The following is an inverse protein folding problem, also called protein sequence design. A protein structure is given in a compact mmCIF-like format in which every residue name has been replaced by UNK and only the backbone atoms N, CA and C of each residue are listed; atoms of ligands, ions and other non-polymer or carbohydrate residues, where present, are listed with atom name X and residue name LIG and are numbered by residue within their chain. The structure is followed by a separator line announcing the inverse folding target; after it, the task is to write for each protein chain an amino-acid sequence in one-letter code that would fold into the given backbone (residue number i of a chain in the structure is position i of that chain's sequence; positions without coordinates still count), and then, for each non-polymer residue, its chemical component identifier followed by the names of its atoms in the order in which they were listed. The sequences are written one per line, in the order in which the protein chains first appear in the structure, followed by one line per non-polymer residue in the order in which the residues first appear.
data_IF_259730207401
#
_entry.id   IF_259730207401
#
_cell.length_a   1.000
_cell.length_b   1.000
_cell.length_c   1.000
_cell.angle_alpha   90.00
_cell.angle_beta   90.00
_cell.angle_gamma   90.00
#
_symmetry.space_group_name_H-M   'P 1'
#
loop_
_entity.id
_entity.type
_entity.pdbx_description
1 polymer ?
#
# COMPACT_ATOMS: atom_id res chain seq x y z
N UNK A 1 -9.06 -7.51 -27.42
CA UNK A 1 -7.69 -6.20 -27.85
C UNK A 1 -7.35 -5.56 -26.63
N UNK A 2 -8.30 -4.84 -25.85
CA UNK A 2 -7.98 -3.67 -24.69
C UNK A 2 -7.33 -4.72 -23.37
N UNK A 3 -8.08 -6.04 -23.37
CA UNK A 3 -7.47 -6.96 -22.23
C UNK A 3 -6.48 -7.27 -22.39
N UNK A 4 -6.21 -7.78 -23.77
CA UNK A 4 -5.20 -8.25 -23.94
C UNK A 4 -4.06 -7.41 -24.09
N UNK A 5 -3.96 -6.12 -24.39
CA UNK A 5 -2.81 -5.36 -23.91
C UNK A 5 -2.64 -5.03 -22.34
N UNK A 6 -3.72 -4.94 -21.40
CA UNK A 6 -3.65 -5.16 -20.17
C UNK A 6 -3.00 -6.30 -19.24
N UNK A 7 -3.61 -7.46 -19.43
CA UNK A 7 -3.13 -8.71 -18.90
C UNK A 7 -1.16 -8.55 -19.72
N UNK A 8 -0.54 -8.53 -20.81
CA UNK A 8 0.49 -8.25 -21.65
C UNK A 8 1.06 -7.55 -20.51
N UNK A 9 0.59 -6.82 -20.31
CA UNK A 9 1.12 -5.40 -19.61
C UNK A 9 1.48 -6.23 -17.84
N UNK A 10 1.11 -6.92 -17.45
CA UNK A 10 1.18 -7.01 -15.96
C UNK A 10 2.29 -8.28 -16.07
N UNK A 11 1.60 -9.08 -16.66
CA UNK A 11 3.20 -10.14 -16.77
C UNK A 11 4.49 -9.87 -17.66
N UNK A 12 4.34 -9.03 -18.45
CA UNK A 12 5.59 -7.94 -18.35
C UNK A 12 6.29 -7.45 -17.13
N UNK A 13 5.70 -6.88 -16.61
CA UNK A 13 5.66 -6.28 -15.32
C UNK A 13 6.68 -7.16 -14.24
N UNK A 14 5.92 -7.87 -14.22
CA UNK A 14 6.62 -8.98 -13.40
C UNK A 14 7.83 -10.00 -14.06
N UNK A 15 7.81 -9.78 -14.90
CA UNK A 15 8.97 -10.42 -15.80
C UNK A 15 9.98 -9.49 -15.93
N UNK A 16 10.14 -8.53 -15.78
CA UNK A 16 10.97 -7.12 -15.72
C UNK A 16 11.53 -7.10 -14.84
N UNK A 17 10.34 -7.20 -12.99
CA UNK A 17 11.04 -7.04 -11.71
C UNK A 17 11.75 -8.12 -11.58
N UNK A 18 11.47 -9.31 -12.11
CA UNK A 18 11.89 -11.14 -11.39
C UNK A 18 13.32 -10.59 -12.37
N UNK A 19 13.23 -10.08 -13.71
CA UNK A 19 15.07 -10.19 -14.16
C UNK A 19 15.72 -8.54 -13.64
N UNK A 20 15.03 -8.27 -12.97
CA UNK A 20 15.80 -7.15 -11.90
C UNK A 20 16.32 -7.89 -10.76
N UNK A 21 15.78 -8.24 -9.78
CA UNK A 21 16.12 -8.74 -9.00
C UNK A 21 16.93 -9.93 -8.89
N UNK A 22 17.02 -10.66 -10.43
CA UNK A 22 18.42 -11.52 -10.19
C UNK A 22 19.72 -10.78 -10.35
N UNK A 23 19.44 -9.86 -11.49
CA UNK A 23 20.64 -8.41 -11.66
C UNK A 23 21.06 -8.11 -10.00
N UNK A 24 19.91 -7.46 -9.18
CA UNK A 24 20.75 -7.30 -8.29
C UNK A 24 21.08 -7.90 -7.21
N UNK A 25 20.94 -9.09 -7.16
CA UNK A 25 21.60 -10.37 -6.61
C UNK A 25 22.75 -10.66 -7.18
N UNK A 26 23.36 -10.41 -8.57
CA UNK A 26 24.26 -10.93 -8.99
C UNK A 26 25.95 -10.10 -8.05
N UNK A 27 26.78 -11.16 -8.31
CA UNK A 27 27.99 -10.46 -7.84
C UNK A 27 28.42 -8.75 -8.09
N UNK A 28 29.12 -7.79 -7.31
CA UNK A 28 29.32 -6.56 -7.20
C UNK A 28 27.79 -5.67 -7.03
N UNK A 29 26.39 -6.13 -7.18
CA UNK A 29 25.48 -5.37 -7.14
C UNK A 29 24.72 -5.74 -5.83
N UNK A 30 25.23 -6.94 -5.26
CA UNK A 30 24.87 -7.20 -3.73
C UNK A 30 25.19 -6.31 -2.70
N UNK A 31 26.26 -6.58 -2.77
CA UNK A 31 27.00 -4.93 -1.69
C UNK A 31 26.49 -3.68 -1.32
N UNK A 32 26.91 -3.54 -2.76
CA UNK A 32 27.00 -1.98 -3.14
C UNK A 32 25.08 -1.47 -3.03
N UNK A 33 24.07 -2.47 -3.44
CA UNK A 33 22.57 -1.81 -3.35
C UNK A 33 21.74 -2.85 -2.44
N UNK A 34 21.58 -4.09 -2.48
CA UNK A 34 20.91 -5.07 -1.55
C UNK A 34 21.42 -5.09 -0.34
N UNK A 35 22.80 -5.28 0.41
CA UNK A 35 23.31 -4.95 1.36
C UNK A 35 22.48 -3.64 2.29
N UNK A 36 23.11 -2.45 1.45
CA UNK A 36 22.21 -1.08 1.87
C UNK A 36 20.67 -1.07 2.10
N UNK A 37 20.05 -1.54 1.55
CA UNK A 37 18.59 -2.11 1.07
C UNK A 37 18.05 -2.65 2.73
N UNK A 38 18.84 -3.29 2.70
CA UNK A 38 18.17 -4.53 3.84
C UNK A 38 18.76 -3.24 4.99
N UNK A 39 19.83 -2.82 5.31
CA UNK A 39 20.16 -2.39 6.43
C UNK A 39 18.95 -1.02 6.30
N UNK A 40 18.88 -0.59 5.51
CA UNK A 40 17.26 0.69 5.99
C UNK A 40 15.90 0.06 6.15
N UNK A 41 15.90 -1.22 5.56
CA UNK A 41 14.66 -2.13 6.03
C UNK A 41 14.49 -2.30 7.67
N UNK A 42 15.80 -2.93 8.22
CA UNK A 42 15.96 -3.51 9.58
C UNK A 42 15.85 -2.27 10.26
N UNK A 43 16.41 -1.01 9.65
CA UNK A 43 16.33 0.51 10.27
C UNK A 43 14.89 0.79 10.50
N UNK A 44 13.91 0.74 9.13
CA UNK A 44 12.68 1.04 9.65
C UNK A 44 11.67 0.21 10.41
N UNK A 45 11.96 -1.12 9.93
CA UNK A 45 11.22 -2.40 10.78
C UNK A 45 11.45 -1.73 12.22
N UNK A 46 12.84 -1.62 12.90
CA UNK A 46 13.38 -1.32 14.00
C UNK A 46 11.77 -0.39 14.58
N UNK A 47 11.89 1.21 13.74
CA UNK A 47 11.25 2.02 14.35
C UNK A 47 9.96 2.01 14.70
N UNK A 48 9.32 1.13 13.63
CA UNK A 48 7.89 0.77 13.58
C UNK A 48 7.42 -0.24 14.49
N UNK A 49 8.09 -0.94 14.92
CA UNK A 49 8.20 -2.17 15.81
C UNK A 49 8.37 -1.08 17.40
N UNK A 50 9.42 -0.50 17.47
CA UNK A 50 9.25 0.56 18.52
C UNK A 50 8.02 1.26 18.90
N UNK A 51 7.56 2.13 17.87
CA UNK A 51 6.24 2.55 18.10
C UNK A 51 4.77 1.48 18.34
N UNK A 52 4.61 0.62 17.45
CA UNK A 52 3.67 -0.34 18.12
C UNK A 52 4.18 -0.97 19.11
N UNK A 53 5.53 -1.23 20.04
CA UNK A 53 5.19 -1.18 21.36
C UNK A 53 4.53 -0.42 22.06
N UNK A 54 4.66 1.41 22.35
CA UNK A 54 3.84 2.19 22.69
C UNK A 54 2.25 2.20 22.66
N UNK A 55 1.92 2.06 21.30
CA UNK A 55 0.82 2.13 20.30
C UNK A 55 0.30 0.79 19.93
N UNK A 56 -1.19 0.39 20.22
CA UNK A 56 -1.77 -0.43 19.84
C UNK A 56 -1.88 -0.85 18.72
N UNK A 57 -2.41 0.35 17.64
CA UNK A 57 -2.10 0.62 16.34
C UNK A 57 -1.50 1.78 16.18
N UNK A 58 -1.08 1.41 14.41
CA UNK A 58 -0.80 2.99 13.49
C UNK A 58 -2.32 3.11 12.43
N UNK A 59 -1.96 5.02 12.24
CA UNK A 59 -3.03 5.03 11.50
C UNK A 59 -2.31 5.73 10.50
N UNK A 60 -2.52 5.65 9.07
CA UNK A 60 -2.59 6.85 8.12
C UNK A 60 -2.93 6.54 6.96
N UNK A 61 -2.86 7.70 6.11
CA UNK A 61 -3.56 7.63 4.42
C UNK A 61 -3.06 6.49 4.09
N UNK A 62 -3.72 5.76 3.23
CA UNK A 62 -3.58 4.25 1.97
C UNK A 62 -2.61 5.27 1.08
N UNK A 63 -2.84 6.26 0.14
CA UNK A 63 -2.30 7.04 -0.81
C UNK A 63 -1.73 8.55 -0.74
N UNK A 64 -1.39 9.16 -0.79
CA UNK A 64 -1.33 10.83 -0.87
C UNK A 64 -2.63 11.42 -1.28
N UNK A 65 -3.13 11.11 -2.23
CA UNK A 65 -4.13 11.77 -3.07
C UNK A 65 -5.29 10.82 -2.97
N UNK A 66 -6.44 11.32 -3.82
CA UNK A 66 -7.84 10.86 -4.21
C UNK A 66 -7.59 10.06 -5.17
N UNK A 67 -8.18 9.44 -5.53
CA UNK A 67 -8.19 8.35 -7.28
C UNK A 67 -7.82 9.68 -8.28
N UNK A 68 -7.02 9.36 -8.77
CA UNK A 68 -6.38 10.26 -9.93
C UNK A 68 -7.21 9.62 -11.39
N UNK A 69 -7.64 10.13 -12.34
CA UNK A 69 -8.19 9.84 -13.68
C UNK A 69 -7.16 9.49 -14.51
N UNK A 70 -8.10 8.05 -15.62
CA UNK A 70 -7.12 7.95 -16.19
C UNK A 70 -7.04 8.46 -17.37
N UNK A 71 -4.93 7.95 -17.42
CA UNK A 71 -3.95 8.55 -18.36
C UNK A 71 -3.44 9.77 -17.51
N UNK A 72 -3.72 10.31 -16.41
CA UNK A 72 -2.60 11.55 -15.50
C UNK A 72 -1.90 11.21 -15.12
N UNK A 73 -1.24 10.01 -15.14
CA UNK A 73 0.21 10.07 -14.39
C UNK A 73 0.74 8.95 -15.65
N UNK A 74 0.39 8.67 -16.46
CA UNK A 74 1.26 7.54 -17.42
C UNK A 74 2.72 8.28 -18.09
N UNK A 75 2.70 9.45 -18.21
CA UNK A 75 4.20 10.47 -18.37
C UNK A 75 5.19 10.54 -17.46
N UNK A 76 5.07 10.34 -16.14
CA UNK A 76 5.27 10.19 -14.82
C UNK A 76 5.34 8.78 -14.02
N UNK A 77 6.48 8.19 -14.54
CA UNK A 77 6.62 7.10 -13.39
C UNK A 77 7.05 7.25 -11.98
N UNK A 78 7.62 8.10 -11.64
CA UNK A 78 7.84 8.03 -10.16
C UNK A 78 6.53 8.61 -9.58
N UNK A 79 5.03 9.56 -9.95
CA UNK A 79 3.96 10.17 -9.76
C UNK A 79 3.24 8.59 -9.58
N UNK A 80 3.45 7.24 -10.19
CA UNK A 80 2.92 6.29 -10.13
C UNK A 80 3.68 5.34 -8.82
N UNK A 81 4.92 5.72 -8.60
CA UNK A 81 5.62 5.46 -7.57
C UNK A 81 5.20 5.49 -6.59
N UNK A 82 5.21 6.87 -6.15
CA UNK A 82 4.70 7.96 -4.89
C UNK A 82 3.41 7.17 -4.65
N UNK A 83 2.57 6.97 -5.21
CA UNK A 83 0.98 6.76 -4.86
C UNK A 83 1.38 4.93 -3.86
N UNK A 84 1.96 4.35 -3.87
CA UNK A 84 2.35 3.44 -2.93
C UNK A 84 3.21 3.46 -1.37
N UNK A 85 3.55 4.77 -1.47
CA UNK A 85 4.93 5.25 -1.03
C UNK A 85 4.27 5.19 1.19
N UNK A 86 3.15 5.15 0.97
CA UNK A 86 2.86 4.54 2.75
C UNK A 86 1.92 2.70 2.42
N UNK A 87 1.56 2.04 1.21
CA UNK A 87 1.64 0.93 1.65
C UNK A 87 2.37 0.00 1.79
N UNK A 88 3.71 0.03 1.00
CA UNK A 88 4.67 0.05 1.47
C UNK A 88 5.32 -0.14 2.58
N UNK A 89 5.03 0.36 3.34
CA UNK A 89 5.72 0.13 4.80
C UNK A 89 5.32 -0.39 5.68
N UNK A 90 4.33 -1.59 5.20
CA UNK A 90 3.42 -2.65 6.41
C UNK A 90 4.05 -3.75 5.64
N UNK A 91 4.60 -4.07 4.18
CA UNK A 91 5.74 -4.95 3.37
C UNK A 91 6.61 -5.35 4.29
N UNK A 92 7.19 -3.73 4.42
CA UNK A 92 8.81 -3.82 4.93
C UNK A 92 9.26 -4.23 6.27
N UNK A 93 7.87 -3.83 7.14
CA UNK A 93 8.11 -3.76 8.54
C UNK A 93 7.33 -5.32 9.17
N UNK A 94 6.94 -6.19 7.95
CA UNK A 94 6.37 -7.59 7.94
C UNK A 94 5.22 -7.17 9.18
N UNK A 95 4.65 -6.40 9.42
CA UNK A 95 3.06 -5.74 10.09
C UNK A 95 1.95 -6.12 9.41
N UNK A 96 1.41 -6.79 9.79
CA UNK A 96 -0.20 -6.59 9.44
C UNK A 96 -0.89 -5.24 9.22
N UNK A 97 -1.32 -5.07 7.88
CA UNK A 97 -2.04 -3.68 7.94
C UNK A 97 -3.54 -4.02 6.84
N UNK A 98 -4.71 -3.29 6.99
CA UNK A 98 -5.97 -3.10 6.37
C UNK A 98 -6.21 -1.82 6.09
N UNK A 99 -6.71 -1.53 4.49
CA UNK A 99 -7.38 -0.21 4.11
C UNK A 99 -8.98 -0.17 4.39
N UNK A 100 -9.17 0.53 5.23
CA UNK A 100 -10.88 0.99 5.32
C UNK A 100 -11.09 2.52 4.76
N UNK A 101 -12.77 2.27 4.15
CA UNK A 101 -13.21 3.82 3.95
C UNK A 101 -13.19 4.35 4.95
N UNK A 102 -12.75 5.71 4.80
CA UNK A 102 -12.93 6.86 5.48
C UNK A 102 -14.02 7.91 5.26
N UNK A 103 -14.61 7.47 4.34
CA UNK A 103 -15.22 8.67 3.75
C UNK A 103 -14.70 9.44 2.03
N UNK A 104 -15.48 10.37 2.14
CA UNK A 104 -15.36 10.96 0.36
C UNK A 104 -14.78 12.45 0.42
N UNK A 105 -14.27 12.45 -0.75
CA UNK A 105 -13.92 14.20 -0.96
C UNK A 105 -14.52 14.73 -1.26
N UNK A 106 -14.04 16.72 -1.13
CA UNK A 106 -15.54 17.49 -2.09
C UNK A 106 -15.96 17.29 -3.06
N UNK A 107 -15.10 16.42 -3.86
CA UNK A 107 -15.34 15.65 -5.36
C UNK A 107 -16.15 14.48 -5.16
N UNK A 108 -16.90 14.01 -4.22
CA UNK A 108 -17.26 12.48 -3.92
C UNK A 108 -16.56 11.59 -4.73
N UNK A 109 -14.95 11.87 -4.36
CA UNK A 109 -14.18 10.46 -4.28
C UNK A 109 -14.02 9.79 -3.71
N UNK A 110 -13.94 8.52 -2.93
CA UNK A 110 -13.19 7.73 -2.13
C UNK A 110 -12.38 8.02 -1.60
N UNK A 111 -12.05 7.87 -0.40
CA UNK A 111 -11.10 7.95 0.82
C UNK A 111 -10.99 7.15 1.99
N UNK A 112 -9.84 6.43 1.58
CA UNK A 112 -9.69 6.03 2.71
C UNK A 112 -8.37 5.92 3.79
N UNK A 113 -7.99 4.93 5.09
CA UNK A 113 -7.11 5.35 5.80
C UNK A 113 -6.58 3.82 6.12
N UNK A 114 -5.23 3.35 6.78
CA UNK A 114 -4.48 2.17 6.45
C UNK A 114 -4.77 2.06 8.15
N UNK A 115 -4.52 0.98 8.42
CA UNK A 115 -4.36 0.71 10.02
C UNK A 115 -3.71 -0.26 9.75
N UNK A 116 -2.36 -0.34 10.92
CA UNK A 116 -1.07 -1.12 11.11
C UNK A 116 -1.21 -2.02 12.53
N UNK A 117 -1.28 -2.72 12.56
CA UNK A 117 -0.72 -3.55 14.11
C UNK A 117 0.40 -4.04 13.64
N UNK A 118 0.94 -4.77 15.47
CA UNK A 118 1.58 -5.85 16.17
C UNK A 118 2.07 -7.03 14.86
N UNK A 119 3.07 -7.81 14.83
CA UNK A 119 3.25 -8.80 13.18
C UNK A 119 2.37 -9.69 14.15
N UNK A 120 1.61 -10.58 13.63
CA UNK A 120 0.83 -11.68 13.77
C UNK A 120 -0.41 -10.94 14.98
N UNK A 121 -0.99 -9.72 15.08
CA UNK A 121 -1.97 -9.05 15.55
C UNK A 121 -3.50 -9.17 14.53
N UNK A 122 -3.39 -9.62 13.29
CA UNK A 122 -4.28 -9.92 12.49
C UNK A 122 -6.04 -9.84 12.97
N UNK A 123 -5.84 -10.79 14.05
CA UNK A 123 -7.47 -10.57 14.62
C UNK A 123 -7.84 -9.55 15.61
N UNK A 124 -6.88 -8.48 16.20
CA UNK A 124 -6.86 -7.58 16.67
C UNK A 124 -7.56 -6.31 15.63
N UNK A 125 -6.64 -6.56 14.11
CA UNK A 125 -6.46 -5.91 14.22
C UNK A 125 -8.32 -5.55 12.89
N UNK A 126 -8.52 -6.80 12.78
CA UNK A 126 -10.22 -6.66 11.91
C UNK A 126 -10.95 -6.65 13.22
N UNK A 127 -10.92 -6.60 14.44
CA UNK A 127 -11.75 -6.22 15.42
C UNK A 127 -12.40 -4.72 15.48
N UNK A 128 -10.76 -4.14 15.45
CA UNK A 128 -11.07 -2.52 15.47
C UNK A 128 -11.66 -2.38 14.28
N UNK A 129 -11.50 -2.68 13.17
CA UNK A 129 -11.97 -2.04 11.57
C UNK A 129 -13.62 -2.71 11.79
N UNK A 130 -13.94 -3.75 12.09
CA UNK A 130 -15.16 -4.06 12.73
C UNK A 130 -15.88 -2.78 13.85
N UNK A 131 -15.22 -2.83 14.51
CA UNK A 131 -15.27 -1.39 15.52
C UNK A 131 -16.10 -0.03 14.85
N UNK A 132 -15.13 -0.06 14.02
CA UNK A 132 -15.19 1.34 13.39
C UNK A 132 -16.26 1.33 11.87
N UNK A 133 -16.60 0.42 11.53
CA UNK A 133 -17.34 0.20 10.42
C UNK A 133 -18.40 0.15 10.95
N UNK A 134 -19.08 -0.38 12.57
CA UNK A 134 -20.39 -0.30 12.97
C UNK A 134 -20.80 1.41 13.48
N UNK A 135 -19.56 2.03 13.83
CA UNK A 135 -19.94 3.23 14.07
C UNK A 135 -20.10 4.09 13.06
N UNK A 136 -19.75 3.88 11.56
CA UNK A 136 -19.51 4.69 10.33
C UNK A 136 -20.64 4.46 9.13
N UNK A 137 -20.52 4.86 8.13
CA UNK A 137 -21.34 4.77 6.84
C UNK A 137 -20.60 4.57 5.95
N UNK A 138 -19.39 4.25 5.85
CA UNK A 138 -18.29 4.78 4.48
C UNK A 138 -18.46 3.64 3.90
N UNK A 139 -18.13 2.74 4.66
CA UNK A 139 -18.17 0.74 3.88
C UNK A 139 -19.21 0.55 3.10
N UNK A 140 -20.29 1.56 3.38
CA UNK A 140 -22.17 1.21 2.68
C UNK A 140 -22.10 1.87 1.53
N UNK A 141 -21.65 2.72 1.10
CA UNK A 141 -21.88 3.87 0.24
C UNK A 141 -20.88 3.11 -0.94
N UNK A 142 -21.92 3.82 -2.31
CA UNK A 142 -21.66 3.10 -3.36
C UNK A 142 -21.57 4.10 -4.62
N UNK A 143 -21.40 4.07 -5.58
CA UNK A 143 -20.96 4.91 -6.67
C UNK A 143 -22.14 5.41 -7.21
N UNK A 144 -22.66 6.56 -7.89
CA UNK A 144 -23.94 6.63 -8.17
C UNK A 144 -24.42 5.99 -9.28
N UNK A 145 -23.47 5.06 -10.16
CA UNK A 145 -23.60 4.66 -11.37
C UNK A 145 -24.32 2.44 -10.46
N UNK A 146 -24.58 2.28 -9.74
CA UNK A 146 -24.73 1.06 -8.84
C UNK A 146 -25.64 1.88 -7.71
N UNK A 147 -26.16 2.60 -8.31
CA UNK A 147 -27.40 2.89 -6.97
C UNK A 147 -29.02 2.73 -8.00
N UNK A 148 -29.00 1.95 -8.92
CA UNK A 148 -29.91 1.57 -10.03
C UNK A 148 -30.32 0.34 -10.12
#
# INVERSE_FOLDING_TARGET
AIRDAQESRGLGDVYKRQMLGTFVLSAGYYDAYYGKANQIRAFIEKKIHTLLAEFDFLIGPVSPGVPFKFGEKNDDPLAMYLEDIYSVLANFTRCPAISIPAGMSKEDLPIGFQLMSKPMDDYRLLKVCEAIQAKTDFHTRRPPLWTS
#
